data_IF_921223372270
#
_entry.id   IF_921223372270
#
_cell.length_a   1.000
_cell.length_b   1.000
_cell.length_c   1.000
_cell.angle_alpha   90.00
_cell.angle_beta   90.00
_cell.angle_gamma   90.00
#
_symmetry.space_group_name_H-M   'P 1'
#
loop_
_entity.id
_entity.type
_entity.pdbx_description
1 polymer ?
#
# COMPACT_ATOMS: atom_id res chain seq x y z
N UNK A 1 -30.63 2.19 -18.10
CA UNK A 1 -30.08 2.63 -16.69
C UNK A 1 -28.75 1.88 -16.33
N UNK A 2 -27.98 2.25 -16.78
CA UNK A 2 -26.46 2.24 -16.38
C UNK A 2 -25.85 2.54 -15.17
N UNK A 3 -26.90 2.52 -14.22
CA UNK A 3 -26.37 3.10 -12.56
C UNK A 3 -24.96 2.42 -11.97
N UNK A 4 -25.59 0.76 -11.92
CA UNK A 4 -25.02 -0.41 -11.35
C UNK A 4 -23.48 -0.58 -11.57
N UNK A 5 -23.10 -0.05 -12.73
CA UNK A 5 -21.36 -0.61 -13.22
C UNK A 5 -21.09 0.62 -12.02
N UNK A 6 -21.87 1.66 -11.88
CA UNK A 6 -20.74 3.08 -11.57
C UNK A 6 -20.99 3.20 -9.88
N UNK A 7 -21.84 2.48 -9.19
CA UNK A 7 -22.42 2.42 -7.80
C UNK A 7 -21.08 1.77 -6.93
N UNK A 8 -20.75 0.69 -7.99
CA UNK A 8 -19.92 -0.41 -7.37
C UNK A 8 -18.29 0.26 -7.06
N UNK A 9 -18.01 1.12 -8.07
CA UNK A 9 -16.52 2.05 -8.75
C UNK A 9 -16.88 3.02 -7.46
N UNK A 10 -17.86 3.72 -6.78
CA UNK A 10 -18.16 4.75 -6.11
C UNK A 10 -17.78 4.21 -4.58
N UNK A 11 -18.59 3.06 -4.22
CA UNK A 11 -18.43 2.24 -2.97
C UNK A 11 -16.83 1.98 -2.78
N UNK A 12 -16.34 1.56 -3.83
CA UNK A 12 -14.77 1.32 -3.25
C UNK A 12 -13.90 2.36 -3.29
N UNK A 13 -14.61 3.55 -3.74
CA UNK A 13 -13.59 4.83 -3.59
C UNK A 13 -14.03 5.49 -2.26
N UNK A 14 -14.95 5.23 -1.43
CA UNK A 14 -15.49 6.21 0.18
C UNK A 14 -14.21 6.10 0.91
N UNK A 15 -13.45 4.63 1.09
CA UNK A 15 -12.35 4.60 1.57
C UNK A 15 -11.04 6.37 1.86
N UNK A 16 -11.24 6.55 0.27
CA UNK A 16 -10.28 7.12 -0.04
C UNK A 16 -10.70 8.97 -0.07
N UNK A 17 -12.02 9.16 0.63
CA UNK A 17 -12.50 10.50 0.40
C UNK A 17 -12.56 10.89 2.09
N UNK A 18 -12.42 9.65 3.16
CA UNK A 18 -12.13 9.77 4.27
C UNK A 18 -11.34 10.51 4.86
N UNK A 19 -10.95 11.08 5.99
CA UNK A 19 -10.19 11.89 6.83
C UNK A 19 -9.64 10.53 7.41
N UNK A 20 -8.41 10.00 7.49
CA UNK A 20 -7.93 9.22 8.36
C UNK A 20 -7.45 9.45 9.01
N UNK A 21 -6.96 8.73 10.13
CA UNK A 21 -5.50 8.82 11.34
C UNK A 21 -4.80 7.53 11.01
N UNK A 22 -3.53 8.45 10.98
CA UNK A 22 -2.36 7.27 10.13
C UNK A 22 -1.71 7.16 11.55
N UNK A 23 -1.17 6.10 12.24
CA UNK A 23 -0.18 5.64 13.22
C UNK A 23 0.79 4.44 12.20
N UNK A 24 1.96 5.56 12.36
CA UNK A 24 2.85 4.66 11.91
C UNK A 24 4.47 5.28 12.18
N UNK A 25 5.31 4.77 11.93
CA UNK A 25 7.22 5.06 11.89
C UNK A 25 7.15 6.16 10.61
N UNK A 26 8.51 6.91 10.81
CA UNK A 26 8.86 7.68 9.19
C UNK A 26 9.36 6.92 8.58
N UNK A 27 9.01 6.10 7.99
CA UNK A 27 9.76 5.03 7.43
C UNK A 27 9.77 5.65 5.49
N UNK A 28 10.56 5.59 5.01
CA UNK A 28 10.55 5.72 3.60
C UNK A 28 9.16 5.28 3.29
N UNK A 29 8.87 3.95 3.22
CA UNK A 29 7.48 3.13 2.32
C UNK A 29 6.59 3.72 3.53
N UNK A 30 6.13 4.62 4.54
CA UNK A 30 5.30 4.86 5.20
C UNK A 30 5.07 6.17 4.95
N UNK A 31 6.01 6.94 4.55
CA UNK A 31 6.14 8.48 3.51
C UNK A 31 5.83 8.10 2.34
N UNK A 32 5.57 7.72 1.91
CA UNK A 32 5.11 7.31 0.22
C UNK A 32 3.86 7.01 0.35
N UNK A 33 3.63 6.12 1.76
CA UNK A 33 1.81 5.23 1.84
C UNK A 33 0.69 6.61 2.00
N UNK A 34 1.65 7.80 2.68
CA UNK A 34 1.37 8.99 2.81
C UNK A 34 0.74 9.51 1.88
N UNK A 35 1.79 9.50 1.04
CA UNK A 35 2.07 10.43 -0.15
C UNK A 35 0.53 9.91 -1.24
N UNK A 36 0.92 9.07 -1.29
CA UNK A 36 -0.47 7.88 -2.20
C UNK A 36 -1.97 8.36 -1.54
N UNK A 37 -2.01 8.29 -0.34
CA UNK A 37 -3.09 8.53 -0.08
C UNK A 37 -3.54 9.88 -0.19
N UNK A 38 -2.75 10.88 0.05
CA UNK A 38 -3.10 12.61 -0.37
C UNK A 38 -3.53 12.56 -1.35
N UNK A 39 -3.04 12.39 -2.62
CA UNK A 39 -2.84 12.19 -3.70
C UNK A 39 -3.97 11.47 -4.19
N UNK A 40 -4.96 10.69 -3.40
CA UNK A 40 -6.27 10.21 -3.37
C UNK A 40 -6.93 10.95 -3.12
N UNK A 41 -6.97 12.04 -2.44
CA UNK A 41 -7.70 12.88 -1.83
C UNK A 41 -8.19 12.74 -0.73
N UNK A 42 -7.60 12.30 0.02
CA UNK A 42 -7.45 12.03 1.86
C UNK A 42 -7.15 12.91 2.44
N UNK A 43 -7.31 13.42 4.12
CA UNK A 43 -6.86 14.11 4.32
C UNK A 43 -6.25 12.70 5.69
N UNK A 44 -4.62 13.23 5.69
CA UNK A 44 -4.09 12.27 6.46
C UNK A 44 -3.64 13.33 7.63
N UNK A 45 -3.92 12.52 9.18
CA UNK A 45 -3.62 13.32 10.24
C UNK A 45 -3.32 12.23 10.61
N UNK A 46 -1.95 12.31 11.59
CA UNK A 46 -0.75 11.41 12.10
C UNK A 46 -0.98 11.77 13.38
N UNK A 47 -1.01 10.58 14.13
CA UNK A 47 -1.20 10.59 15.51
C UNK A 47 -0.49 9.30 15.92
N UNK A 48 -0.17 9.21 17.46
CA UNK A 48 0.95 8.38 18.32
C UNK A 48 0.12 7.14 18.74
N UNK A 49 -1.14 7.95 19.20
CA UNK A 49 -2.00 7.28 19.94
C UNK A 49 -3.45 7.11 19.68
N UNK A 50 -4.35 6.25 19.79
CA UNK A 50 -5.46 6.04 19.36
C UNK A 50 -6.85 6.90 20.22
N UNK A 51 -6.28 8.13 20.75
CA UNK A 51 -7.32 8.33 22.26
C UNK A 51 -7.87 9.96 21.00
N UNK A 52 -9.28 9.48 21.02
CA UNK A 52 -10.16 10.64 20.91
C UNK A 52 -10.35 10.99 19.15
N UNK A 53 -10.00 9.88 18.32
CA UNK A 53 -9.77 10.23 17.12
C UNK A 53 -11.67 9.37 16.91
N UNK A 54 -12.27 10.41 16.11
CA UNK A 54 -13.77 9.57 15.10
C UNK A 54 -13.09 9.72 13.89
N UNK A 55 -13.42 8.91 13.26
CA UNK A 55 -13.18 8.48 12.31
C UNK A 55 -12.54 6.70 11.61
N UNK A 56 -12.07 7.20 10.52
CA UNK A 56 -10.97 5.65 10.55
C UNK A 56 -9.66 5.71 10.66
N UNK A 57 -9.27 4.73 11.38
CA UNK A 57 -7.94 5.00 11.98
C UNK A 57 -6.92 3.37 11.06
N UNK A 58 -5.88 4.03 10.37
CA UNK A 58 -4.96 2.84 9.95
C UNK A 58 -3.60 3.05 11.03
N UNK A 59 -3.48 1.67 11.29
CA UNK A 59 -2.32 1.62 12.22
C UNK A 59 -1.30 0.40 11.49
N UNK A 60 0.02 1.02 10.98
CA UNK A 60 0.83 0.70 9.97
C UNK A 60 1.82 -0.73 11.38
N UNK A 61 1.35 -1.76 11.33
CA UNK A 61 2.43 -2.60 12.21
C UNK A 61 3.77 -2.73 11.41
N UNK A 62 4.10 -3.10 10.41
CA UNK A 62 4.93 -3.77 9.82
C UNK A 62 4.60 -3.40 8.50
N UNK A 63 6.00 -2.76 7.88
CA UNK A 63 6.06 -2.31 6.29
C UNK A 63 7.38 -2.35 5.82
N UNK A 64 7.81 -3.47 5.10
CA UNK A 64 9.21 -4.01 4.38
C UNK A 64 9.01 -3.95 3.15
N UNK A 65 9.94 -3.52 2.48
CA UNK A 65 10.32 -4.11 1.31
C UNK A 65 12.10 -4.96 0.86
N UNK A 66 12.32 -6.34 0.96
CA UNK A 66 13.18 -6.94 0.71
C UNK A 66 13.57 -7.03 -1.11
N UNK A 67 14.87 -6.95 -1.03
CA UNK A 67 15.34 -6.47 -2.38
C UNK A 67 16.46 -7.97 -2.39
N UNK A 68 16.29 -9.67 -3.36
CA UNK A 68 17.46 -10.19 -3.63
C UNK A 68 17.75 -10.07 -5.03
N UNK A 69 18.82 -10.11 -5.26
CA UNK A 69 19.48 -9.62 -6.81
C UNK A 69 20.65 -10.73 -7.31
N UNK A 70 20.56 -11.82 -8.23
CA UNK A 70 21.37 -12.24 -8.67
C UNK A 70 21.85 -12.18 -10.40
N UNK A 71 22.76 -12.64 -10.92
CA UNK A 71 23.10 -12.73 -12.19
C UNK A 71 22.00 -13.88 -12.43
N UNK A 72 21.97 -13.79 -14.04
CA UNK A 72 21.30 -14.80 -15.07
C UNK A 72 21.71 -15.51 -16.15
N UNK A 73 22.60 -16.70 -15.62
CA UNK A 73 23.00 -17.14 -16.37
C UNK A 73 24.93 -17.24 -16.40
N UNK A 74 25.76 -17.71 -17.01
CA UNK A 74 27.13 -17.66 -16.83
C UNK A 74 27.57 -16.69 -18.14
N UNK A 75 28.11 -15.86 -17.27
CA UNK A 75 28.19 -14.62 -18.04
C UNK A 75 27.42 -13.30 -18.35
N UNK A 76 26.32 -13.56 -18.07
CA UNK A 76 25.78 -13.01 -18.46
C UNK A 76 25.38 -11.72 -17.89
N UNK A 77 25.10 -10.71 -18.52
CA UNK A 77 25.05 -9.21 -18.48
C UNK A 77 23.96 -8.55 -17.43
N UNK A 78 22.44 -9.57 -17.46
CA UNK A 78 21.89 -9.40 -17.22
C UNK A 78 21.36 -9.83 -15.97
N UNK A 79 21.00 -8.97 -14.96
CA UNK A 79 20.99 -9.35 -13.64
C UNK A 79 19.23 -9.01 -13.02
N UNK A 80 18.69 -10.05 -12.24
CA UNK A 80 17.42 -10.11 -11.87
C UNK A 80 17.24 -9.96 -10.52
N UNK A 81 16.35 -8.75 -10.17
CA UNK A 81 16.06 -8.66 -9.15
C UNK A 81 14.51 -9.34 -8.30
N UNK A 82 14.46 -9.86 -7.08
CA UNK A 82 13.35 -10.25 -7.26
C UNK A 82 13.29 -9.06 -5.36
N UNK A 83 11.65 -8.44 -5.87
CA UNK A 83 11.49 -7.72 -4.55
C UNK A 83 10.15 -7.83 -3.39
N UNK A 84 10.07 -8.54 -2.65
CA UNK A 84 9.21 -8.47 -1.73
C UNK A 84 8.85 -7.86 -0.60
N UNK A 85 7.26 -7.81 -0.83
CA UNK A 85 6.91 -6.82 -0.76
C UNK A 85 5.75 -6.99 1.05
N UNK A 86 5.76 -6.45 1.58
CA UNK A 86 5.23 -7.03 2.91
C UNK A 86 4.67 -5.58 3.97
N UNK A 87 2.90 -5.58 3.92
CA UNK A 87 2.33 -4.42 5.03
C UNK A 87 1.43 -5.34 5.94
N UNK A 88 1.69 -4.72 6.97
CA UNK A 88 0.79 -5.68 7.69
C UNK A 88 0.14 -4.08 8.76
N UNK A 89 -1.59 -4.34 8.44
CA UNK A 89 -1.89 -3.35 9.43
C UNK A 89 -3.28 -3.65 10.03
N UNK A 90 -3.83 -2.48 10.49
CA UNK A 90 -4.92 -2.55 11.22
C UNK A 90 -5.85 -1.21 10.72
N UNK A 91 -7.29 -1.96 10.74
CA UNK A 91 -8.12 -0.69 10.40
C UNK A 91 -8.94 -1.12 11.46
N UNK A 92 -9.19 0.70 12.20
CA UNK A 92 -10.28 0.34 13.18
C UNK A 92 -11.34 1.58 13.02
N UNK A 93 -12.37 1.57 13.61
CA UNK A 93 -13.45 2.34 13.87
C UNK A 93 -13.89 2.52 15.29
N UNK A 94 -14.25 3.95 15.77
CA UNK A 94 -14.56 3.96 16.88
C UNK A 94 -13.94 2.91 17.97
N UNK A 95 -12.98 2.65 18.12
CA UNK A 95 -12.25 2.23 18.94
C UNK A 95 -12.47 0.71 19.22
N UNK A 96 -13.22 0.13 17.67
CA UNK A 96 -13.37 -1.22 17.20
C UNK A 96 -12.30 -1.68 16.37
N UNK A 97 -11.58 -2.61 16.24
CA UNK A 97 -10.80 -3.59 15.44
C UNK A 97 -11.83 -3.54 14.11
N UNK A 98 -11.47 -3.49 13.21
CA UNK A 98 -12.55 -3.85 11.78
C UNK A 98 -12.07 -4.59 11.59
N UNK A 99 -10.80 -4.50 11.13
CA UNK A 99 -9.93 -4.91 10.39
C UNK A 99 -8.30 -5.67 10.81
N UNK A 100 -7.40 -6.54 10.55
CA UNK A 100 -6.09 -7.10 11.11
C UNK A 100 -6.01 -7.48 10.03
N UNK A 101 -4.81 -7.43 8.80
CA UNK A 101 -4.68 -8.02 7.68
C UNK A 101 -3.25 -7.82 7.41
N UNK A 102 -2.37 -8.97 6.66
CA UNK A 102 -0.91 -8.53 6.23
C UNK A 102 -1.26 -9.10 4.58
N UNK A 103 -1.24 -7.94 3.70
CA UNK A 103 -0.78 -8.19 2.28
C UNK A 103 0.75 -8.33 1.88
N UNK A 104 0.71 -9.45 1.21
CA UNK A 104 2.24 -9.89 0.56
C UNK A 104 2.24 -9.93 -0.66
N UNK A 105 3.36 -9.49 -1.24
CA UNK A 105 3.38 -9.24 -2.53
C UNK A 105 4.56 -9.63 -3.50
N UNK A 106 5.09 -10.02 -4.17
CA UNK A 106 6.63 -10.35 -4.87
C UNK A 106 6.63 -9.99 -6.45
N UNK A 107 7.27 -8.77 -6.89
CA UNK A 107 7.68 -8.33 -8.58
C UNK A 107 8.90 -8.95 -8.50
N UNK A 108 9.59 -8.64 -10.14
CA UNK A 108 10.35 -9.15 -10.58
C UNK A 108 10.85 -8.14 -11.62
N UNK A 109 12.48 -7.90 -11.25
CA UNK A 109 13.18 -6.61 -12.54
C UNK A 109 14.18 -7.50 -13.02
N UNK A 110 14.30 -7.12 -14.31
CA UNK A 110 15.30 -7.51 -14.95
C UNK A 110 16.19 -6.33 -15.72
N UNK A 111 17.26 -6.15 -15.41
CA UNK A 111 18.42 -5.12 -15.70
C UNK A 111 19.49 -5.59 -16.34
N UNK A 112 19.93 -4.62 -17.22
CA UNK A 112 21.26 -4.55 -17.37
C UNK A 112 21.84 -4.02 -16.48
N UNK A 113 23.51 -4.62 -16.42
CA UNK A 113 24.39 -4.13 -15.10
C UNK A 113 25.19 -2.61 -16.03
N UNK A 114 25.24 -2.28 -16.99
CA UNK A 114 25.29 -1.04 -17.49
C UNK A 114 24.10 -0.11 -17.51
N UNK A 115 23.02 -0.20 -16.68
CA UNK A 115 22.11 0.43 -17.05
C UNK A 115 21.30 0.41 -15.48
N UNK A 116 22.22 1.21 -14.81
CA UNK A 116 21.77 1.39 -13.27
C UNK A 116 20.49 2.42 -13.12
N UNK A 117 20.38 3.60 -13.47
CA UNK A 117 19.83 4.57 -14.04
C UNK A 117 18.44 4.16 -14.16
N UNK A 118 17.94 3.66 -15.46
CA UNK A 118 17.35 3.34 -15.36
C UNK A 118 16.63 2.15 -14.28
N UNK A 119 17.25 0.60 -14.24
CA UNK A 119 17.16 0.43 -12.87
C UNK A 119 16.18 0.73 -11.79
N UNK A 120 16.70 1.90 -11.07
CA UNK A 120 16.65 2.52 -10.17
C UNK A 120 15.01 3.17 -10.19
N UNK A 121 15.04 3.75 -11.60
CA UNK A 121 13.56 4.04 -11.85
C UNK A 121 12.58 3.26 -11.64
N UNK A 122 12.56 2.22 -12.89
CA UNK A 122 12.41 1.14 -12.61
C UNK A 122 11.64 0.52 -11.20
N UNK A 123 12.58 0.51 -10.06
CA UNK A 123 12.67 0.14 -8.84
C UNK A 123 11.72 1.08 -8.16
N UNK A 124 12.00 2.27 -8.32
CA UNK A 124 10.80 3.41 -7.84
C UNK A 124 9.46 2.93 -8.38
N UNK A 125 8.94 2.47 -9.65
CA UNK A 125 8.29 2.75 -10.05
C UNK A 125 7.20 1.40 -8.94
N UNK A 126 8.20 0.43 -9.08
CA UNK A 126 7.14 -0.61 -8.52
C UNK A 126 6.78 -0.77 -7.59
N UNK A 127 7.85 0.02 -6.04
CA UNK A 127 7.65 0.31 -4.61
C UNK A 127 6.39 1.10 -4.77
N UNK A 128 6.25 2.48 -6.13
CA UNK A 128 4.82 2.83 -5.98
C UNK A 128 3.75 1.71 -6.08
N UNK A 129 3.82 0.68 -7.33
CA UNK A 129 2.43 0.06 -7.59
C UNK A 129 2.71 -0.97 -6.43
N UNK A 130 3.31 -1.43 -5.63
CA UNK A 130 3.14 -2.42 -4.79
C UNK A 130 2.28 -1.82 -3.02
N UNK A 131 2.88 -0.43 -2.84
CA UNK A 131 2.52 0.11 -2.09
C UNK A 131 0.92 1.27 -2.09
N UNK A 132 0.73 0.80 -4.00
CA UNK A 132 -0.72 1.48 -4.05
C UNK A 132 -1.70 0.01 -4.42
N UNK A 133 -1.24 -0.81 -4.51
CA UNK A 133 -1.46 -2.47 -4.42
C UNK A 133 -2.32 -2.81 -2.74
N UNK A 134 -1.42 -2.41 -2.12
CA UNK A 134 -1.52 -2.60 -0.43
C UNK A 134 -2.81 -1.15 -0.31
N UNK A 135 -2.80 -0.44 -0.80
CA UNK A 135 -3.93 0.91 -0.52
C UNK A 135 -5.46 -0.04 -0.81
N UNK A 136 -5.29 -0.69 -2.39
CA UNK A 136 -6.43 -1.64 -2.92
C UNK A 136 -6.77 -2.57 -1.99
N UNK A 137 -5.56 -3.15 -1.11
CA UNK A 137 -6.20 -4.36 -0.60
C UNK A 137 -6.94 -4.29 0.49
N UNK A 138 -6.40 -2.42 1.14
CA UNK A 138 -7.40 -2.10 2.30
C UNK A 138 -8.61 -2.10 2.31
N UNK A 139 -8.59 -1.28 0.74
CA UNK A 139 -10.40 -0.89 0.51
C UNK A 139 -11.06 -1.79 0.45
N UNK A 140 -10.27 -2.91 -0.17
CA UNK A 140 -11.53 -4.43 -0.50
C UNK A 140 -11.36 -5.56 0.81
N UNK A 141 -11.03 -4.74 2.27
CA UNK A 141 -11.27 -6.21 3.02
C UNK A 141 -12.76 -4.90 3.90
N UNK A 142 -11.95 -3.44 3.57
CA UNK A 142 -13.09 -2.31 4.35
C UNK A 142 -14.27 -3.07 3.46
N UNK A 143 -14.47 -2.86 1.64
CA UNK A 143 -15.63 -3.10 1.66
C UNK A 143 -16.55 -4.45 1.73
N UNK A 144 -15.64 -5.47 2.22
CA UNK A 144 -16.46 -7.23 2.66
C UNK A 144 -16.55 -6.15 3.88
N UNK A 145 -16.37 -5.56 4.86
CA UNK A 145 -16.96 -5.55 5.85
C UNK A 145 -18.18 -5.09 6.18
N UNK A 146 -18.02 -3.74 5.23
CA UNK A 146 -19.06 -2.85 5.34
C UNK A 146 -20.58 -3.60 4.91
N UNK A 147 -20.04 -4.82 3.74
CA UNK A 147 -21.14 -5.77 3.05
C UNK A 147 -21.89 -6.69 4.25
N UNK A 148 -20.81 -6.81 5.39
CA UNK A 148 -21.57 -8.10 6.17
C UNK A 148 -22.77 -7.60 7.30
N UNK A 149 -22.56 -6.40 6.97
CA UNK A 149 -23.96 -5.24 8.32
C UNK A 149 -25.01 -4.91 7.29
#
# INVERSE_FOLDING_TARGET
MSSCGYSLRESSSELLQQDLVLISDNSDLNLELISQLKAKGNKIFRAKNIENENGLIIRIKFHELNKFSGAIGAGARTTQARLDYVISYELSSKREIIIEHIYESTKYLSFNQSDLLSMEREEKILVKNFINDGIKNMEFHLALKDNEN
#
